data_IF_963924493292
#
_entry.id   IF_963924493292
#
_cell.length_a   1.000
_cell.length_b   1.000
_cell.length_c   1.000
_cell.angle_alpha   90.00
_cell.angle_beta   90.00
_cell.angle_gamma   90.00
#
_symmetry.space_group_name_H-M   'P 1'
#
loop_
_entity.id
_entity.type
_entity.pdbx_description
1 polymer ?
#
# COMPACT_ATOMS: atom_id res chain seq x y z
N UNK A 1 10.61 -14.65 8.62
CA UNK A 1 10.39 -15.93 9.03
C UNK A 1 8.90 -16.35 8.77
N UNK A 2 7.39 -15.60 9.49
CA UNK A 2 6.60 -15.93 10.01
C UNK A 2 5.81 -15.90 8.84
N UNK A 3 5.91 -14.76 7.88
CA UNK A 3 4.92 -14.76 6.69
C UNK A 3 5.35 -15.62 5.48
N UNK A 4 6.92 -16.46 5.59
CA UNK A 4 7.04 -17.26 4.83
C UNK A 4 6.50 -18.63 5.24
N UNK A 5 6.21 -18.94 6.72
CA UNK A 5 6.16 -20.21 7.59
C UNK A 5 4.52 -20.18 6.75
N UNK A 6 3.41 -19.31 7.35
CA UNK A 6 2.47 -19.03 6.79
C UNK A 6 2.05 -19.14 5.40
N UNK A 7 2.79 -18.47 3.85
CA UNK A 7 2.93 -18.44 2.84
C UNK A 7 2.91 -20.39 2.33
N UNK A 8 4.10 -21.03 2.86
CA UNK A 8 4.33 -22.52 2.67
C UNK A 8 3.19 -23.38 3.69
N UNK A 9 2.47 -22.82 4.63
CA UNK A 9 1.22 -23.60 4.79
C UNK A 9 0.13 -23.45 4.23
N UNK A 10 0.06 -22.26 3.45
CA UNK A 10 -1.28 -21.88 2.56
C UNK A 10 -0.77 -22.71 1.40
N UNK A 11 0.40 -22.68 0.71
CA UNK A 11 0.80 -23.47 -0.23
C UNK A 11 0.61 -24.92 -0.49
N UNK A 12 1.09 -25.63 0.32
CA UNK A 12 0.66 -27.05 1.28
C UNK A 12 -0.91 -27.12 0.99
N UNK A 13 -1.24 -26.15 1.71
CA UNK A 13 -2.63 -26.23 1.64
C UNK A 13 -3.94 -26.48 0.84
N UNK A 14 -3.18 -25.66 -0.21
CA UNK A 14 -4.32 -25.28 -1.66
C UNK A 14 -3.38 -26.13 -2.19
N UNK A 15 -1.92 -26.79 -2.42
CA UNK A 15 -1.47 -27.94 -3.42
C UNK A 15 -2.52 -29.18 -2.94
N UNK A 16 -3.17 -29.35 -1.52
CA UNK A 16 -3.73 -30.53 -1.50
C UNK A 16 -5.17 -30.35 -1.91
N UNK A 17 -5.70 -29.30 -2.25
CA UNK A 17 -6.84 -28.95 -2.73
C UNK A 17 -6.99 -29.74 -4.29
N UNK A 18 -6.15 -29.06 -4.77
CA UNK A 18 -5.63 -29.63 -6.12
C UNK A 18 -5.47 -30.68 -6.42
N UNK A 19 -4.05 -31.66 -5.74
CA UNK A 19 -4.26 -33.31 -6.06
C UNK A 19 -5.26 -33.94 -5.35
N UNK A 20 -6.34 -33.39 -4.35
CA UNK A 20 -7.37 -33.95 -4.10
C UNK A 20 -8.61 -34.07 -4.88
N UNK A 21 -8.51 -33.02 -5.84
CA UNK A 21 -10.13 -33.18 -7.16
C UNK A 21 -10.79 -31.56 -6.74
N UNK A 22 -10.28 -31.15 -5.80
CA UNK A 22 -11.10 -30.44 -5.39
C UNK A 22 -11.61 -28.54 -5.51
N UNK A 23 -10.37 -28.31 -6.13
CA UNK A 23 -9.90 -27.43 -6.86
C UNK A 23 -9.43 -28.09 -8.60
N UNK A 24 -10.48 -27.57 -9.56
CA UNK A 24 -10.04 -28.67 -10.56
C UNK A 24 -8.85 -27.65 -11.42
N UNK A 25 -7.77 -28.45 -12.39
CA UNK A 25 -6.65 -28.00 -12.50
C UNK A 25 -6.90 -26.85 -13.52
N UNK A 26 -8.01 -26.92 -14.50
CA UNK A 26 -8.37 -25.98 -15.19
C UNK A 26 -8.56 -24.37 -14.65
N UNK A 27 -9.16 -24.49 -13.36
CA UNK A 27 -9.10 -23.29 -12.19
C UNK A 27 -7.82 -22.69 -12.20
N UNK A 28 -6.70 -23.47 -11.58
CA UNK A 28 -5.47 -23.25 -11.33
C UNK A 28 -4.97 -22.61 -12.57
N UNK A 29 -4.75 -23.26 -14.08
CA UNK A 29 -4.43 -22.34 -14.99
C UNK A 29 -5.30 -21.07 -14.73
N UNK A 30 -6.31 -20.85 -15.16
CA UNK A 30 -6.94 -19.81 -15.06
C UNK A 30 -6.50 -18.54 -14.51
N UNK A 31 -6.41 -19.28 -12.63
CA UNK A 31 -5.73 -18.56 -11.73
C UNK A 31 -3.82 -17.94 -12.44
N UNK A 32 -3.17 -18.75 -12.63
CA UNK A 32 -2.10 -18.39 -13.11
C UNK A 32 -2.04 -17.78 -13.71
N UNK A 33 -2.72 -17.93 -14.88
CA UNK A 33 -2.85 -16.40 -16.04
C UNK A 33 -2.94 -15.21 -15.73
N UNK A 34 -4.19 -15.45 -14.88
CA UNK A 34 -4.51 -14.04 -14.03
C UNK A 34 -3.74 -13.05 -12.79
N UNK A 35 -2.67 -14.27 -12.38
CA UNK A 35 -2.33 -13.87 -10.98
C UNK A 35 -0.64 -13.67 -11.69
N UNK A 36 0.02 -14.24 -12.49
CA UNK A 36 1.69 -13.85 -13.35
C UNK A 36 1.79 -13.03 -13.64
N UNK A 37 1.04 -11.81 -14.05
CA UNK A 37 1.87 -10.98 -14.49
C UNK A 37 1.63 -9.92 -13.68
N UNK A 38 0.71 -9.67 -12.40
CA UNK A 38 0.31 -9.24 -10.87
C UNK A 38 2.14 -9.46 -10.48
N UNK A 39 2.58 -10.59 -10.21
CA UNK A 39 3.73 -10.48 -9.58
C UNK A 39 4.09 -10.59 -9.65
N UNK A 40 4.31 -11.09 -11.24
CA UNK A 40 5.73 -10.52 -11.74
C UNK A 40 6.20 -9.02 -11.89
N UNK A 41 4.66 -8.24 -12.14
CA UNK A 41 4.93 -6.36 -11.52
C UNK A 41 5.10 -6.30 -10.26
N UNK A 42 5.04 -7.11 -9.17
CA UNK A 42 5.01 -6.47 -7.57
C UNK A 42 6.92 -7.09 -7.11
N UNK A 43 7.42 -7.99 -7.67
CA UNK A 43 8.47 -8.66 -8.13
C UNK A 43 9.46 -7.08 -8.37
N UNK A 44 9.13 -7.09 -10.05
CA UNK A 44 10.13 -5.92 -10.68
C UNK A 44 10.26 -4.83 -9.98
N UNK A 45 8.50 -4.31 -9.41
CA UNK A 45 8.53 -2.64 -9.04
C UNK A 45 9.18 -2.98 -7.19
N UNK A 46 9.35 -4.27 -6.51
CA UNK A 46 10.20 -4.62 -5.43
C UNK A 46 11.64 -3.94 -5.43
N UNK A 47 12.24 -4.81 -6.95
CA UNK A 47 13.82 -4.82 -6.72
C UNK A 47 13.77 -3.19 -7.13
N UNK A 48 13.31 -2.88 -7.89
CA UNK A 48 13.04 -1.10 -8.71
C UNK A 48 13.06 0.42 -7.35
N UNK A 49 12.06 -0.43 -5.86
CA UNK A 49 12.15 0.39 -4.91
C UNK A 49 13.10 -0.26 -4.20
N UNK A 50 13.91 -1.11 -4.12
CA UNK A 50 15.07 -1.72 -3.13
C UNK A 50 16.26 -1.13 -3.27
N UNK A 51 16.45 -0.68 -4.98
CA UNK A 51 17.39 -0.45 -5.82
C UNK A 51 17.39 1.25 -5.48
N UNK A 52 16.48 1.87 -6.18
CA UNK A 52 16.15 3.33 -5.61
C UNK A 52 16.45 3.65 -3.94
N UNK A 53 16.33 3.02 -2.96
CA UNK A 53 16.40 3.04 -1.70
C UNK A 53 18.34 2.78 -1.27
N UNK A 54 18.81 1.79 -1.89
CA UNK A 54 20.12 1.65 -2.00
C UNK A 54 20.58 2.53 -2.56
N UNK A 55 20.53 3.57 -3.66
CA UNK A 55 20.72 4.65 -4.58
C UNK A 55 20.92 5.87 -3.89
N UNK A 56 20.57 5.76 -2.62
CA UNK A 56 20.19 6.85 -1.43
C UNK A 56 19.20 8.19 -1.67
N UNK A 57 17.79 7.98 -2.53
CA UNK A 57 17.16 8.26 -2.48
C UNK A 57 16.01 8.76 -1.57
N UNK A 58 15.73 8.50 -0.62
CA UNK A 58 15.18 7.97 0.83
C UNK A 58 15.97 9.01 1.49
N UNK A 59 17.30 8.57 1.69
CA UNK A 59 18.24 9.58 1.99
C UNK A 59 18.03 10.99 2.19
N UNK A 60 18.25 11.47 0.75
CA UNK A 60 18.33 12.50 -0.01
C UNK A 60 17.05 13.50 0.70
N UNK A 61 16.14 12.85 0.35
CA UNK A 61 14.59 13.24 0.78
C UNK A 61 14.60 13.89 2.16
N UNK A 62 15.30 12.79 2.90
CA UNK A 62 15.29 13.07 4.54
C UNK A 62 16.40 14.24 4.71
N UNK A 63 17.66 14.71 4.48
CA UNK A 63 18.29 16.04 4.51
C UNK A 63 18.07 17.06 4.28
N UNK A 64 16.90 17.10 3.25
CA UNK A 64 16.46 18.35 2.31
C UNK A 64 14.81 18.56 3.12
N UNK A 65 13.67 17.77 3.66
CA UNK A 65 13.00 17.38 4.28
C UNK A 65 12.85 18.73 5.35
N UNK A 66 13.89 19.06 6.45
CA UNK A 66 13.69 19.96 7.38
C UNK A 66 14.10 21.52 7.06
N UNK A 67 14.76 21.61 5.86
CA UNK A 67 14.56 23.07 5.42
C UNK A 67 13.57 23.75 4.57
N UNK A 68 12.71 22.70 3.71
CA UNK A 68 11.82 22.78 3.38
C UNK A 68 10.51 22.86 4.19
N UNK A 69 10.62 22.28 5.35
CA UNK A 69 9.43 22.52 6.30
C UNK A 69 9.75 23.67 7.18
N UNK A 70 10.67 24.71 6.71
CA UNK A 70 10.80 26.20 7.47
C UNK A 70 11.12 26.42 8.62
N UNK A 71 11.51 25.44 9.68
CA UNK A 71 10.92 25.67 11.12
C UNK A 71 9.48 25.56 11.85
N UNK A 72 8.42 24.85 10.54
CA UNK A 72 7.24 25.34 11.01
C UNK A 72 7.20 23.54 11.14
N UNK A 73 5.96 22.78 12.24
CA UNK A 73 6.26 21.36 12.68
C UNK A 73 5.22 20.96 11.35
N UNK A 74 3.80 22.11 11.10
CA UNK A 74 2.66 21.86 10.80
C UNK A 74 2.99 21.42 9.08
N UNK A 75 3.73 22.54 8.22
CA UNK A 75 4.32 22.40 7.44
C UNK A 75 5.41 20.88 7.06
N UNK A 76 6.04 20.61 7.64
CA UNK A 76 7.07 19.86 7.93
C UNK A 76 6.30 18.35 7.75
N UNK A 77 5.32 17.96 8.71
CA UNK A 77 3.99 17.29 8.65
C UNK A 77 3.39 17.35 7.34
N UNK A 78 2.94 18.24 6.46
CA UNK A 78 2.36 18.48 5.54
C UNK A 78 3.26 17.46 4.35
N UNK A 79 4.36 18.06 4.39
CA UNK A 79 5.45 17.20 3.30
C UNK A 79 5.30 16.34 3.66
N UNK A 80 5.44 15.53 4.16
CA UNK A 80 6.10 14.06 5.06
C UNK A 80 4.72 13.16 4.29
N UNK A 81 3.32 13.95 5.02
CA UNK A 81 2.17 13.29 3.91
C UNK A 81 2.27 13.28 2.69
N UNK A 82 2.67 14.60 2.07
CA UNK A 82 2.51 14.67 0.60
C UNK A 82 3.22 13.61 0.22
N UNK A 83 4.44 13.48 0.68
CA UNK A 83 5.11 12.33 0.21
C UNK A 83 5.12 10.64 0.45
N UNK A 84 4.58 10.34 1.48
CA UNK A 84 4.06 9.48 2.08
C UNK A 84 2.85 9.40 0.80
N UNK A 85 1.97 9.98 0.30
CA UNK A 85 0.80 9.92 -0.25
C UNK A 85 1.14 9.60 -1.88
N UNK A 86 2.36 10.49 -2.43
CA UNK A 86 3.04 9.75 -3.80
C UNK A 86 3.82 8.46 -3.58
N UNK A 87 4.48 8.34 -2.35
CA UNK A 87 5.56 6.73 -2.56
C UNK A 87 4.22 6.01 -2.25
N UNK A 88 3.10 6.14 -1.79
CA UNK A 88 2.02 4.97 -1.59
C UNK A 88 1.29 5.16 -3.52
N UNK A 89 0.93 6.09 -3.79
CA UNK A 89 0.49 5.62 -5.09
C UNK A 89 1.26 5.25 -6.28
N UNK A 90 2.47 5.74 -6.08
CA UNK A 90 3.58 5.23 -7.23
C UNK A 90 4.71 4.30 -7.33
N UNK A 91 4.42 4.22 -6.00
CA UNK A 91 5.42 2.83 -5.49
C UNK A 91 4.96 1.49 -4.66
N UNK A 92 3.85 1.97 -4.08
CA UNK A 92 3.38 0.56 -3.10
C UNK A 92 3.23 0.77 -1.72
N UNK A 93 1.82 0.54 -1.19
CA UNK A 93 1.78 0.88 0.29
C UNK A 93 2.54 -0.23 0.91
N UNK A 94 3.36 -1.08 0.56
CA UNK A 94 4.22 -1.66 1.68
C UNK A 94 5.68 -0.93 1.77
N UNK A 95 5.69 -0.14 0.24
CA UNK A 95 6.82 0.52 0.17
C UNK A 95 6.89 1.46 1.06
N UNK A 96 5.96 2.44 0.94
CA UNK A 96 5.90 3.57 1.80
C UNK A 96 6.28 3.41 3.63
N UNK A 97 5.35 1.85 3.62
CA UNK A 97 5.59 2.16 5.39
C UNK A 97 6.80 1.32 5.39
N UNK A 98 7.57 0.86 4.73
CA UNK A 98 9.03 0.31 4.98
C UNK A 98 10.04 0.97 4.93
N UNK A 99 10.25 1.91 3.77
CA UNK A 99 11.09 3.29 3.68
C UNK A 99 11.31 4.37 4.31
N UNK A 100 9.71 4.93 4.22
CA UNK A 100 9.05 6.32 4.61
C UNK A 100 9.33 6.34 6.01
N UNK A 101 8.74 5.19 7.11
CA UNK A 101 8.80 5.01 8.05
C UNK A 101 10.27 5.73 8.90
N UNK A 102 11.05 5.41 8.46
CA UNK A 102 12.54 5.25 8.91
C UNK A 102 12.97 6.50 8.62
N UNK A 103 12.45 7.04 7.67
CA UNK A 103 13.30 8.76 7.11
C UNK A 103 12.20 9.56 8.21
N UNK A 104 10.65 9.41 8.37
CA UNK A 104 9.85 9.84 8.83
C UNK A 104 10.48 10.27 10.59
N UNK A 105 10.67 8.75 11.13
CA UNK A 105 10.55 8.77 12.65
C UNK A 105 11.96 9.54 12.71
N UNK A 106 13.37 9.46 11.87
CA UNK A 106 14.52 10.70 11.87
C UNK A 106 14.69 11.93 11.73
N UNK A 107 13.73 12.56 10.61
CA UNK A 107 13.26 14.10 10.45
C UNK A 107 12.18 14.04 11.63
N UNK A 108 11.66 13.61 11.96
CA UNK A 108 11.02 14.70 13.85
C UNK A 108 11.80 14.07 15.04
N UNK A 109 12.44 13.25 15.07
CA UNK A 109 13.88 13.00 16.20
C UNK A 109 14.50 14.57 16.11
N UNK A 110 15.29 14.24 15.07
CA UNK A 110 16.31 15.48 14.10
C UNK A 110 15.30 17.00 14.42
N UNK A 111 14.15 16.81 14.25
CA UNK A 111 13.33 18.87 14.38
C UNK A 111 13.25 18.63 16.06
N UNK A 112 13.14 17.31 17.14
CA UNK A 112 12.85 18.08 18.51
C UNK A 112 11.62 17.41 18.61
N UNK A 113 10.58 16.96 17.45
CA UNK A 113 9.13 17.18 17.61
C UNK A 113 8.71 15.37 17.65
N UNK A 114 7.19 14.95 18.33
CA UNK A 114 7.08 13.98 18.78
C UNK A 114 6.52 13.43 17.47
N UNK A 115 7.01 11.74 17.20
CA UNK A 115 7.24 11.09 16.69
C UNK A 115 5.66 10.61 16.08
N UNK A 116 5.08 10.35 16.89
CA UNK A 116 3.69 10.01 16.99
C UNK A 116 2.83 10.24 15.68
N UNK A 117 2.36 11.52 15.55
CA UNK A 117 1.70 11.86 14.50
C UNK A 117 2.10 11.96 13.12
N UNK A 118 3.63 12.08 13.04
CA UNK A 118 4.11 11.74 11.96
C UNK A 118 4.13 9.84 11.29
N UNK A 119 4.21 9.12 12.49
CA UNK A 119 4.18 7.98 11.91
C UNK A 119 3.18 7.27 11.76
N UNK A 120 1.96 7.75 12.56
CA UNK A 120 0.16 7.56 12.14
C UNK A 120 -0.05 8.13 10.56
N UNK A 121 0.87 9.00 10.47
CA UNK A 121 0.22 9.67 9.17
C UNK A 121 0.82 8.60 8.27
N UNK A 122 2.34 8.36 8.63
CA UNK A 122 2.98 7.07 7.36
C UNK A 122 1.90 5.89 7.14
N UNK A 123 1.67 5.17 8.10
CA UNK A 123 0.81 3.96 8.16
C UNK A 123 -0.74 4.26 7.73
N UNK A 124 -1.09 5.40 8.10
CA UNK A 124 -2.59 5.50 7.36
C UNK A 124 -2.59 6.08 6.00
N UNK A 125 -1.81 6.78 5.60
CA UNK A 125 -1.53 7.36 4.49
C UNK A 125 -1.11 5.93 3.51
N UNK A 126 -0.37 5.22 3.62
CA UNK A 126 0.28 3.50 3.04
C UNK A 126 -0.87 3.09 2.69
N UNK A 127 -2.07 2.89 3.62
CA UNK A 127 -2.93 2.25 3.26
C UNK A 127 -4.19 3.05 2.19
N UNK A 128 -4.33 3.95 2.48
CA UNK A 128 -5.52 4.60 2.04
C UNK A 128 -4.97 5.41 0.69
N UNK A 129 -3.85 5.73 0.58
CA UNK A 129 -3.69 6.63 -0.34
C UNK A 129 -3.00 5.55 -1.67
N UNK A 130 -3.35 4.44 -0.98
CA UNK A 130 -3.20 3.22 -1.96
C UNK A 130 -4.44 3.22 -3.83
N UNK A 131 -5.37 4.29 -2.90
CA UNK A 131 -6.89 3.62 -3.61
C UNK A 131 -6.62 4.29 -5.47
N UNK A 132 -5.75 5.22 -5.37
CA UNK A 132 -5.95 5.86 -6.44
C UNK A 132 -5.52 5.44 -7.86
N UNK A 133 -4.21 4.44 -7.95
CA UNK A 133 -4.31 3.52 -8.52
C UNK A 133 -3.52 2.31 -8.55
N UNK A 134 -4.07 1.49 -9.80
CA UNK A 134 -3.41 -0.18 -9.98
C UNK A 134 -2.29 -0.51 -9.23
N UNK A 135 -1.37 0.21 -9.54
CA UNK A 135 0.05 0.16 -9.01
C UNK A 135 0.21 -0.15 -7.39
N UNK A 136 -0.71 0.72 -7.33
CA UNK A 136 -0.45 1.37 -5.40
C UNK A 136 -0.61 0.56 -4.55
N UNK A 137 -1.30 -1.17 -4.67
CA UNK A 137 -1.71 -2.24 -4.14
C UNK A 137 -2.07 -3.76 -5.11
N UNK A 138 -2.41 -4.74 -4.52
CA UNK A 138 -2.02 -5.80 -5.04
C UNK A 138 -3.92 -5.95 -5.30
N UNK A 139 -4.44 -5.70 -4.35
CA UNK A 139 -5.77 -5.97 -4.29
C UNK A 139 -6.68 -4.84 -5.84
N UNK A 140 -5.94 -3.18 -5.98
CA UNK A 140 -6.41 -2.74 -6.66
C UNK A 140 -5.94 -3.24 -8.10
N UNK A 141 -4.77 -4.24 -8.53
CA UNK A 141 -4.52 -4.74 -9.66
C UNK A 141 -5.35 -5.62 -10.04
N UNK A 142 -5.71 -6.83 -9.11
CA UNK A 142 -6.91 -7.60 -9.16
C UNK A 142 -8.21 -6.80 -9.74
N UNK A 143 -8.66 -6.36 -9.10
CA UNK A 143 -9.74 -5.36 -8.97
C UNK A 143 -9.54 -4.72 -10.60
N UNK A 144 -8.46 -4.53 -11.17
CA UNK A 144 -8.27 -3.70 -12.33
C UNK A 144 -8.74 -4.94 -14.06
N UNK A 145 -7.93 -6.07 -13.44
CA UNK A 145 -7.85 -6.95 -14.32
C UNK A 145 -9.74 -7.39 -14.36
N UNK A 146 -10.21 -7.66 -13.28
CA UNK A 146 -11.95 -8.12 -13.14
C UNK A 146 -12.76 -7.05 -13.67
N UNK A 147 -12.37 -6.02 -13.56
CA UNK A 147 -12.86 -4.84 -14.44
C UNK A 147 -13.12 -4.85 -15.78
N UNK A 148 -12.38 -6.24 -16.51
CA UNK A 148 -11.74 -6.19 -17.82
C UNK A 148 -10.90 -5.76 -18.13
N UNK A 149 -9.56 -5.45 -17.50
CA UNK A 149 -8.72 -4.59 -18.10
C UNK A 149 -8.78 -3.49 -18.22
N UNK A 150 -9.34 -2.41 -17.56
CA UNK A 150 -9.73 -1.02 -17.58
C UNK A 150 -8.32 -0.43 -17.63
N UNK A 151 -8.07 0.58 -18.48
CA UNK A 151 -7.11 1.31 -18.25
C UNK A 151 -6.73 2.01 -16.49
N UNK A 152 -4.65 2.20 -16.39
CA UNK A 152 -5.10 2.70 -15.19
C UNK A 152 -5.68 4.15 -15.13
N UNK A 153 -5.93 4.95 -16.02
CA UNK A 153 -6.37 6.06 -16.28
C UNK A 153 -8.19 5.72 -16.12
N UNK A 154 -8.16 5.35 -16.45
CA UNK A 154 -9.93 4.85 -16.61
C UNK A 154 -10.39 4.01 -14.55
N UNK A 155 -9.11 3.59 -14.21
CA UNK A 155 -9.29 3.05 -13.03
C UNK A 155 -9.20 4.43 -11.71
N UNK A 156 -8.61 4.98 -11.73
CA UNK A 156 -7.99 6.03 -11.43
C UNK A 156 -9.30 7.62 -11.84
N UNK A 157 -10.38 7.52 -12.84
CA UNK A 157 -11.17 8.60 -13.03
C UNK A 157 -12.33 7.91 -12.17
N UNK A 158 -12.47 6.32 -11.96
CA UNK A 158 -13.44 5.60 -10.91
C UNK A 158 -13.38 5.73 -9.69
N UNK A 159 -11.54 6.18 -8.93
CA UNK A 159 -10.94 6.01 -7.53
C UNK A 159 -10.25 7.53 -7.40
N UNK A 160 -10.62 8.54 -7.96
CA UNK A 160 -10.47 9.41 -7.59
C UNK A 160 -11.11 10.20 -6.32
N UNK A 161 -12.55 10.77 -6.68
CA UNK A 161 -12.82 11.35 -5.04
C UNK A 161 -12.83 10.14 -4.21
N UNK A 162 -13.01 8.84 -4.28
CA UNK A 162 -12.87 8.27 -3.00
C UNK A 162 -11.85 8.25 -2.38
N UNK A 163 -10.26 8.26 -2.99
CA UNK A 163 -9.52 8.23 -3.11
C UNK A 163 -8.77 9.75 -2.30
N UNK A 164 -9.10 10.72 -2.40
CA UNK A 164 -9.22 12.35 -2.08
C UNK A 164 -9.64 12.29 -0.94
N UNK A 165 -11.07 12.25 -0.68
CA UNK A 165 -11.75 11.59 0.68
C UNK A 165 -10.94 10.71 1.61
N UNK A 166 -10.56 9.51 1.30
CA UNK A 166 -9.98 8.78 2.39
C UNK A 166 -8.49 8.97 2.56
N UNK A 167 -7.78 10.20 1.80
CA UNK A 167 -6.57 10.63 2.33
C UNK A 167 -6.62 12.01 3.58
N UNK A 168 -7.68 12.56 3.16
CA UNK A 168 -8.31 13.95 3.98
C UNK A 168 -8.62 13.43 5.13
N UNK A 169 -9.38 12.67 5.17
CA UNK A 169 -10.16 12.28 6.24
C UNK A 169 -9.02 12.23 7.76
N UNK A 170 -8.12 10.80 7.11
CA UNK A 170 -7.44 10.37 8.40
C UNK A 170 -6.10 11.54 8.62
N UNK A 171 -6.09 12.64 7.53
CA UNK A 171 -4.84 13.89 7.67
C UNK A 171 -5.77 14.87 8.80
N UNK A 172 -6.57 14.84 8.30
CA UNK A 172 -7.93 15.87 9.10
C UNK A 172 -7.85 15.10 10.73
N UNK A 173 -7.98 14.23 10.81
CA UNK A 173 -8.15 13.56 12.23
C UNK A 173 -7.16 13.90 13.07
N UNK A 174 -5.48 13.80 12.09
CA UNK A 174 -4.49 13.83 12.89
C UNK A 174 -4.28 15.77 13.16
N UNK A 175 -4.55 16.18 12.31
CA UNK A 175 -4.58 17.42 12.43
C UNK A 175 -5.06 18.41 13.49
N UNK A 176 -6.43 17.67 13.95
CA UNK A 176 -7.40 17.76 15.27
C UNK A 176 -6.76 17.50 16.17
N UNK A 177 -6.39 16.46 16.34
CA UNK A 177 -5.78 15.42 17.65
C UNK A 177 -4.77 15.62 17.67
N UNK A 178 -3.55 15.94 17.30
CA UNK A 178 -2.63 16.66 17.22
C UNK A 178 -1.85 17.97 16.72
N UNK A 179 -3.03 19.09 17.36
CA UNK A 179 -2.91 20.61 16.74
C UNK A 179 -1.86 20.89 17.11
N UNK A 180 -1.80 20.51 18.69
CA UNK A 180 -0.54 21.04 19.77
C UNK A 180 0.94 20.90 19.26
N UNK A 181 0.79 19.37 19.14
CA UNK A 181 2.15 19.25 18.34
C UNK A 181 2.38 19.81 16.86
N UNK A 182 1.63 20.31 16.40
CA UNK A 182 1.80 20.50 14.69
C UNK A 182 2.03 22.15 14.66
N UNK A 183 1.26 22.50 15.89
CA UNK A 183 1.43 24.26 16.05
C UNK A 183 2.92 24.63 16.58
N UNK A 184 4.01 23.32 16.75
CA UNK A 184 5.50 23.99 17.76
C UNK A 184 5.86 24.38 16.72
N UNK A 185 7.24 24.86 16.64
CA UNK A 185 8.46 25.46 16.04
C UNK A 185 9.36 24.90 16.17
N UNK A 186 10.67 24.34 15.18
CA UNK A 186 11.85 23.80 15.28
C UNK A 186 12.85 25.00 14.76
N UNK A 187 14.49 23.97 15.64
CA UNK A 187 15.23 24.66 15.05
C UNK A 187 15.52 24.37 14.12
N UNK A 188 16.02 25.61 12.55
CA UNK A 188 16.60 25.01 11.26
C UNK A 188 17.22 24.61 11.60
N UNK A 189 18.30 25.05 12.09
CA UNK A 189 19.97 24.89 11.83
C UNK A 189 20.40 23.73 13.41
N UNK A 190 19.92 23.26 14.00
CA UNK A 190 20.42 21.63 14.91
C UNK A 190 21.10 21.43 13.97
N UNK A 191 22.82 21.72 14.24
CA UNK A 191 23.87 19.95 13.42
C UNK A 191 23.89 19.31 14.46
N UNK A 192 23.05 18.74 15.14
CA UNK A 192 23.10 17.07 15.25
C UNK A 192 23.11 16.27 14.43
N UNK A 193 24.67 15.35 14.39
CA UNK A 193 24.77 14.53 13.21
C UNK A 193 23.18 13.43 13.65
N UNK A 194 23.26 12.99 12.72
CA UNK A 194 21.68 12.04 11.98
C UNK A 194 22.56 10.70 12.83
N UNK A 195 22.53 10.27 13.99
CA UNK A 195 22.10 9.38 14.50
C UNK A 195 21.22 8.42 14.05
N UNK A 196 21.77 7.45 13.08
CA UNK A 196 20.55 6.35 12.91
C UNK A 196 20.64 6.47 11.37
N UNK A 197 20.56 7.09 10.76
CA UNK A 197 21.59 6.97 9.22
C UNK A 197 22.83 7.01 9.16
N UNK A 198 23.01 5.37 8.50
CA UNK A 198 24.30 5.11 8.99
C UNK A 198 25.30 6.25 7.93
N UNK A 199 26.06 6.54 8.39
CA UNK A 199 26.88 7.67 7.56
C UNK A 199 28.13 7.39 6.40
N UNK A 200 27.98 5.61 6.32
CA UNK A 200 28.77 5.57 5.57
C UNK A 200 28.48 4.36 4.02
N UNK A 201 27.24 5.02 3.91
CA UNK A 201 26.80 4.73 2.48
C UNK A 201 27.42 6.34 1.85
N UNK A 202 28.12 6.33 0.94
CA UNK A 202 28.58 7.58 -0.32
C UNK A 202 28.08 7.00 -0.96
N UNK A 203 27.14 8.34 -1.11
CA UNK A 203 26.03 8.23 -1.73
C UNK A 203 26.47 8.22 -3.35
N UNK A 204 26.38 7.67 -4.13
CA UNK A 204 26.54 7.51 -5.69
C UNK A 204 25.96 8.22 -6.41
N UNK A 205 26.22 9.61 -6.64
CA UNK A 205 25.51 10.40 -7.50
C UNK A 205 25.62 9.94 -8.75
N UNK A 206 25.79 9.10 -9.22
CA UNK A 206 25.21 8.38 -10.74
C UNK A 206 24.80 7.45 -10.44
N UNK A 207 24.38 6.59 -9.57
CA UNK A 207 23.45 5.60 -9.12
C UNK A 207 22.28 6.32 -8.84
N UNK A 208 21.87 7.39 -7.92
CA UNK A 208 20.86 8.27 -7.82
C UNK A 208 20.19 9.03 -8.81
N UNK A 209 21.06 9.52 -9.76
CA UNK A 209 20.32 10.06 -10.81
C UNK A 209 19.91 8.88 -11.99
N UNK A 210 20.53 7.84 -11.94
CA UNK A 210 19.66 6.79 -12.56
C UNK A 210 18.57 6.32 -12.31
N UNK A 211 18.98 6.36 -11.27
CA UNK A 211 17.37 6.12 -10.33
C UNK A 211 16.16 6.85 -10.40
N UNK A 212 16.52 8.26 -9.95
CA UNK A 212 15.37 9.29 -10.45
C UNK A 212 15.13 9.35 -12.13
N UNK A 213 16.31 9.30 -12.82
CA UNK A 213 15.58 9.43 -14.64
C UNK A 213 14.53 8.09 -14.43
N UNK A 214 15.24 6.98 -14.22
CA UNK A 214 14.32 5.72 -14.26
C UNK A 214 13.14 5.93 -13.53
N UNK A 215 12.90 6.35 -12.05
CA UNK A 215 11.65 6.88 -11.55
C UNK A 215 10.73 7.77 -12.81
N UNK A 216 11.54 8.96 -12.92
CA UNK A 216 10.47 10.00 -13.56
C UNK A 216 9.71 9.06 -15.08
N UNK A 217 10.77 8.13 -15.56
CA UNK A 217 10.30 7.91 -17.09
C UNK A 217 8.94 6.85 -16.77
N UNK A 218 9.56 5.62 -15.59
CA UNK A 218 8.72 4.88 -15.39
C UNK A 218 7.27 5.03 -14.86
N UNK A 219 7.14 6.55 -14.05
CA UNK A 219 5.85 6.83 -13.82
C UNK A 219 5.19 6.83 -14.80
N UNK A 220 5.31 8.13 -16.14
CA UNK A 220 4.23 7.76 -16.97
C UNK A 220 4.16 6.41 -18.04
N UNK A 221 5.24 5.61 -17.82
CA UNK A 221 5.07 4.48 -18.54
C UNK A 221 4.14 3.56 -17.90
N UNK A 222 4.02 3.48 -16.86
CA UNK A 222 2.76 2.76 -15.59
C UNK A 222 1.27 3.30 -15.75
N UNK A 223 1.10 4.18 -16.44
CA UNK A 223 -0.34 4.93 -16.63
C UNK A 223 -0.31 5.03 -18.31
N UNK A 224 0.73 4.44 -19.05
CA UNK A 224 0.52 4.63 -21.14
C UNK A 224 -0.81 3.57 -21.33
N UNK A 225 -0.92 2.75 -20.26
CA UNK A 225 -1.93 1.79 -20.89
C UNK A 225 -0.62 0.44 -21.38
N UNK A 226 0.49 0.43 -21.46
CA UNK A 226 1.27 -0.56 -21.40
C UNK A 226 1.09 -2.04 -20.60
N UNK A 227 1.07 -2.78 -20.49
CA UNK A 227 1.16 -4.00 -19.22
C UNK A 227 1.88 -3.38 -18.62
N UNK A 228 1.65 -3.52 -17.38
CA UNK A 228 2.10 -2.82 -16.20
C UNK A 228 3.75 -3.45 -16.30
N UNK A 229 3.68 -4.95 -15.83
CA UNK A 229 4.71 -5.82 -15.81
C UNK A 229 6.07 -5.51 -16.72
N UNK A 230 5.87 -4.68 -18.26
CA UNK A 230 7.16 -4.69 -18.92
C UNK A 230 7.75 -3.32 -18.19
N UNK A 231 7.07 -2.18 -18.13
CA UNK A 231 7.80 -1.01 -18.21
C UNK A 231 8.75 -1.38 -16.35
N UNK A 232 7.98 -1.69 -16.01
CA UNK A 232 8.62 -2.29 -14.24
C UNK A 232 9.42 -3.58 -14.58
N UNK A 233 9.85 -4.32 -15.08
CA UNK A 233 11.04 -5.40 -15.58
C UNK A 233 11.79 -4.78 -16.21
N UNK A 234 12.03 -3.36 -17.26
CA UNK A 234 12.65 -3.04 -17.72
C UNK A 234 13.17 -1.47 -16.81
N UNK A 235 12.74 -1.28 -16.13
CA UNK A 235 13.31 -0.47 -14.64
C UNK A 235 14.68 -1.07 -14.03
N UNK A 236 13.62 -2.73 -13.95
CA UNK A 236 14.11 -3.15 -12.62
C UNK A 236 15.54 -3.67 -13.72
N UNK A 237 15.55 -4.13 -14.69
CA UNK A 237 16.63 -4.60 -15.43
C UNK A 237 17.67 -3.74 -15.55
N UNK A 238 17.26 -1.68 -16.24
CA UNK A 238 18.07 -0.78 -16.23
C UNK A 238 18.31 -0.74 -14.80
N UNK A 239 18.18 -0.94 -13.83
CA UNK A 239 18.67 -0.54 -12.60
C UNK A 239 19.44 -1.50 -11.89
N UNK A 240 19.23 -3.23 -12.31
CA UNK A 240 19.64 -3.88 -12.16
C UNK A 240 21.39 -3.69 -12.34
N UNK A 241 21.68 -3.61 -14.01
CA UNK A 241 22.98 -3.21 -15.00
C UNK A 241 23.60 -2.13 -14.46
N UNK A 242 23.00 -1.07 -14.09
CA UNK A 242 23.70 -0.26 -13.20
C UNK A 242 24.55 -0.36 -11.51
N UNK A 243 23.41 -1.20 -11.22
CA UNK A 243 24.09 -1.74 -10.05
C UNK A 243 24.98 -2.90 -9.87
N UNK A 244 25.20 -3.35 -11.25
CA UNK A 244 25.94 -5.00 -11.44
C UNK A 244 27.33 -4.50 -11.24
N UNK A 245 27.46 -2.96 -12.41
CA UNK A 245 28.67 -2.26 -12.75
C UNK A 245 29.29 -1.61 -11.61
N UNK A 246 28.30 -1.14 -10.73
CA UNK A 246 28.73 0.08 -9.59
C UNK A 246 29.04 -0.15 -8.48
N UNK A 247 28.12 -1.16 -7.99
CA UNK A 247 27.83 -2.01 -6.50
C UNK A 247 27.13 -3.37 -6.64
N UNK A 248 27.95 -4.61 -7.25
CA UNK A 248 27.53 -5.58 -7.54
C UNK A 248 26.70 -6.13 -6.13
N UNK A 249 27.66 -6.10 -4.89
CA UNK A 249 27.23 -6.52 -3.44
C UNK A 249 25.96 -6.32 -3.12
N UNK A 250 25.13 -4.93 -3.72
CA UNK A 250 23.83 -4.91 -3.71
C UNK A 250 23.38 -6.24 -4.07
N UNK A 251 23.21 -6.55 -5.62
CA UNK A 251 22.28 -7.44 -6.03
C UNK A 251 22.65 -9.01 -5.67
N UNK A 252 21.41 -9.16 -4.54
CA UNK A 252 21.52 -10.06 -3.80
C UNK A 252 19.65 -11.00 -4.22
N UNK A 253 19.82 -12.46 -4.20
CA UNK A 253 18.15 -12.71 -4.03
C UNK A 253 17.43 -12.37 -3.14
N UNK A 254 17.80 -12.35 -2.37
CA UNK A 254 16.77 -11.04 -1.05
C UNK A 254 16.37 -10.55 -1.79
N UNK A 255 16.77 -9.59 -2.60
CA UNK A 255 15.92 -8.45 -3.49
C UNK A 255 14.61 -8.36 -4.15
N UNK A 256 14.38 -10.05 -4.07
CA UNK A 256 12.99 -11.11 -4.57
C UNK A 256 12.30 -10.98 -3.34
N UNK A 257 10.66 -10.47 -3.22
CA UNK A 257 9.97 -10.56 -1.98
C UNK A 257 9.68 -11.76 -2.23
N UNK A 258 10.41 -13.16 -1.79
CA UNK A 258 10.13 -14.46 -1.55
C UNK A 258 8.53 -14.82 -1.07
N UNK A 259 9.07 -14.56 0.61
CA UNK A 259 8.24 -14.62 1.58
C UNK A 259 6.69 -14.28 1.06
N UNK A 260 6.76 -13.06 0.24
CA UNK A 260 5.36 -12.32 -0.55
C UNK A 260 4.67 -13.39 -1.14
N UNK A 261 5.93 -13.63 -2.02
CA UNK A 261 5.46 -14.51 -2.91
C UNK A 261 4.55 -15.76 -2.86
N UNK A 262 5.60 -16.39 -2.15
CA UNK A 262 4.99 -17.95 -1.13
C UNK A 262 3.79 -17.81 -0.42
N UNK A 263 3.31 -16.45 0.26
CA UNK A 263 2.36 -15.93 0.42
C UNK A 263 1.35 -16.01 -0.23
N UNK A 264 1.49 -14.76 -1.06
CA UNK A 264 0.31 -14.96 -2.13
C UNK A 264 0.00 -15.93 -2.73
N UNK A 265 0.88 -16.61 -3.39
CA UNK A 265 0.62 -17.90 -4.34
C UNK A 265 0.06 -19.03 -3.11
N UNK A 266 0.38 -18.90 -2.10
CA UNK A 266 -0.71 -20.08 -1.12
C UNK A 266 -2.58 -19.53 -0.79
N UNK A 267 -2.56 -18.85 -0.80
CA UNK A 267 -3.77 -17.31 -0.34
C UNK A 267 -4.50 -17.52 -1.82
N UNK A 268 -3.95 -17.31 -3.20
CA UNK A 268 -4.80 -17.61 -4.16
C UNK A 268 -5.42 -19.05 -4.27
N UNK A 269 -4.57 -20.07 -3.97
CA UNK A 269 -4.74 -21.22 -3.86
C UNK A 269 -6.29 -21.65 -3.17
N UNK A 270 -5.55 -21.24 -1.78
CA UNK A 270 -6.70 -21.58 -0.87
C UNK A 270 -8.15 -20.63 -0.41
N UNK A 271 -8.08 -19.46 -1.72
CA UNK A 271 -9.27 -18.47 -1.70
C UNK A 271 -9.93 -19.22 -2.87
N UNK A 272 -9.52 -19.53 -4.09
CA UNK A 272 -9.80 -20.40 -4.94
C UNK A 272 -10.66 -21.04 -4.78
N UNK A 273 -10.15 -22.16 -4.11
CA UNK A 273 -11.14 -23.41 -3.37
C UNK A 273 -11.88 -23.25 -2.90
N UNK A 274 -11.62 -22.21 -1.57
CA UNK A 274 -12.97 -21.41 -0.84
C UNK A 274 -13.78 -21.12 -1.30
N UNK A 275 -13.71 -20.50 -3.18
CA UNK A 275 -14.72 -20.22 -3.67
C UNK A 275 -15.41 -20.58 -4.37
N UNK A 276 -14.84 -21.73 -4.92
CA UNK A 276 -15.49 -22.81 -5.79
C UNK A 276 -15.76 -24.13 -4.82
N UNK A 277 -15.85 -23.59 -3.64
CA UNK A 277 -16.94 -24.31 -2.44
C UNK A 277 -18.00 -23.86 -1.87
N UNK A 278 -18.13 -22.39 -2.83
CA UNK A 278 -19.50 -21.42 -2.39
C UNK A 278 -18.67 -20.45 -1.36
N UNK A 279 -17.90 -20.22 -0.99
CA UNK A 279 -17.62 -19.31 0.40
C UNK A 279 -18.31 -18.00 0.04
N UNK A 280 -18.00 -17.20 -1.20
CA UNK A 280 -19.09 -16.25 -1.11
C UNK A 280 -20.17 -16.12 -1.41
N UNK A 281 -21.27 -16.91 -1.36
CA UNK A 281 -22.70 -17.25 -0.95
C UNK A 281 -23.18 -16.66 0.65
N UNK A 282 -22.07 -17.16 1.52
CA UNK A 282 -22.34 -16.80 3.11
C UNK A 282 -22.26 -15.71 3.25
N UNK A 283 -21.46 -14.49 2.31
CA UNK A 283 -21.16 -13.21 2.15
C UNK A 283 -21.99 -12.62 1.62
N UNK A 284 -22.68 -13.16 0.57
CA UNK A 284 -23.66 -12.22 0.18
C UNK A 284 -24.50 -11.77 0.90
N UNK A 285 -25.20 -12.58 1.12
CA UNK A 285 -26.07 -11.98 2.46
C UNK A 285 -25.91 -11.03 3.47
N UNK A 286 -24.91 -10.60 3.84
CA UNK A 286 -24.03 -9.84 4.84
C UNK A 286 -23.94 -8.21 3.62
N UNK A 287 -23.23 -8.94 2.63
CA UNK A 287 -22.92 -7.52 1.81
C UNK A 287 -23.67 -6.91 0.87
N UNK A 288 -24.91 -7.43 1.05
CA UNK A 288 -26.38 -6.52 0.02
C UNK A 288 -26.00 -6.70 -1.63
N UNK A 289 -26.83 -6.24 -1.98
CA UNK A 289 -27.20 -5.99 -3.34
C UNK A 289 -27.26 -4.75 -4.54
N UNK A 290 -27.61 -4.23 -4.66
CA UNK A 290 -27.73 -3.07 -5.45
C UNK A 290 -26.05 -2.28 -5.55
N UNK A 291 -26.74 -0.58 -6.00
CA UNK A 291 -25.81 0.23 -6.31
C UNK A 291 -26.06 1.60 -5.69
N UNK A 292 -27.12 1.57 -4.71
CA UNK A 292 -27.37 2.65 -3.36
C UNK A 292 -26.56 2.65 -2.95
N UNK A 293 -26.34 4.37 -2.03
CA UNK A 293 -24.99 3.97 -1.47
C UNK A 293 -24.80 3.48 0.02
N UNK A 294 -26.20 3.13 0.64
CA UNK A 294 -26.08 2.22 1.55
C UNK A 294 -25.78 0.93 1.18
N UNK A 295 -26.27 0.35 0.10
CA UNK A 295 -26.00 -0.98 -0.41
C UNK A 295 -23.90 -1.18 -0.53
N UNK A 296 -23.15 0.50 -1.07
CA UNK A 296 -22.56 0.29 -1.04
C UNK A 296 -21.59 0.24 0.33
N UNK A 297 -22.14 1.46 0.54
CA UNK A 297 -21.25 1.31 2.65
C UNK A 297 -21.73 -0.26 2.96
N UNK A 298 -22.52 -0.90 2.96
CA UNK A 298 -22.35 -2.26 3.58
C UNK A 298 -21.50 -3.16 2.68
N UNK A 299 -21.63 -3.12 1.56
CA UNK A 299 -20.12 -3.87 0.71
C UNK A 299 -18.69 -3.15 1.28
N UNK A 300 -18.54 -1.95 1.63
CA UNK A 300 -17.20 -1.47 2.02
C UNK A 300 -16.54 -2.07 3.52
N UNK A 301 -18.48 -1.77 4.21
CA UNK A 301 -18.02 -2.43 5.85
C UNK A 301 -18.24 -3.60 6.10
N UNK A 302 -18.55 -4.49 5.25
CA UNK A 302 -18.06 -5.80 4.65
C UNK A 302 -16.21 -6.23 4.80
N UNK A 303 -16.09 -5.45 3.67
CA UNK A 303 -14.39 -5.31 3.40
C UNK A 303 -13.68 -5.06 4.45
N UNK A 304 -14.32 -4.51 5.07
CA UNK A 304 -13.17 -3.14 6.10
C UNK A 304 -13.43 -4.38 7.11
N UNK A 305 -14.65 -4.90 7.70
CA UNK A 305 -14.73 -6.24 8.85
C UNK A 305 -13.97 -7.47 8.22
N UNK A 306 -13.92 -7.89 7.28
CA UNK A 306 -13.16 -9.11 6.67
C UNK A 306 -11.69 -8.44 6.91
N UNK A 307 -11.09 -7.59 5.98
CA UNK A 307 -9.60 -7.20 6.70
C UNK A 307 -9.31 -6.91 7.99
N UNK A 308 -9.58 -6.82 9.02
CA UNK A 308 -9.47 -6.78 10.70
C UNK A 308 -9.84 -8.07 11.18
N UNK A 309 -10.94 -9.09 10.56
CA UNK A 309 -10.41 -10.49 10.84
C UNK A 309 -9.14 -11.09 10.31
N UNK A 310 -9.21 -11.34 9.19
CA UNK A 310 -8.28 -11.81 8.42
C UNK A 310 -6.98 -11.35 7.53
N UNK A 311 -7.23 -9.86 7.14
CA UNK A 311 -6.06 -9.36 6.32
C UNK A 311 -6.95 -8.62 4.89
N UNK A 312 -6.30 -7.77 4.30
CA UNK A 312 -6.97 -6.92 3.42
C UNK A 312 -6.93 -8.03 2.55
N UNK A 313 -6.14 -8.47 2.03
CA UNK A 313 -5.78 -9.45 0.76
C UNK A 313 -6.78 -10.62 0.28
N UNK A 314 -6.67 -11.69 1.32
CA UNK A 314 -7.74 -12.47 1.55
C UNK A 314 -9.33 -11.93 1.55
N UNK A 315 -9.20 -10.97 2.44
CA UNK A 315 -10.80 -10.39 2.34
C UNK A 315 -11.37 -9.63 1.14
N UNK A 316 -10.47 -9.03 0.39
CA UNK A 316 -10.75 -8.93 -0.76
C UNK A 316 -11.07 -9.83 -1.96
N UNK A 317 -10.36 -10.56 -1.88
CA UNK A 317 -10.57 -11.96 -2.52
C UNK A 317 -11.88 -12.79 -2.79
N UNK A 318 -12.14 -13.22 -1.29
CA UNK A 318 -13.57 -13.73 -0.49
C UNK A 318 -14.75 -12.83 -1.08
N UNK A 319 -14.27 -11.62 -1.37
CA UNK A 319 -15.63 -10.50 -1.53
C UNK A 319 -15.64 -9.94 -3.31
N UNK A 320 -14.96 -10.46 -3.70
CA UNK A 320 -14.49 -10.07 -5.10
C UNK A 320 -15.77 -10.56 -5.95
N UNK A 321 -16.40 -11.71 -5.91
CA UNK A 321 -17.04 -11.50 -6.85
C UNK A 321 -18.82 -10.72 -6.29
N UNK A 322 -18.93 -10.48 -4.98
CA UNK A 322 -19.86 -9.72 -4.77
C UNK A 322 -19.63 -8.52 -5.78
N UNK A 323 -18.57 -7.89 -6.01
CA UNK A 323 -18.37 -6.41 -6.62
C UNK A 323 -18.85 -7.08 -8.12
N UNK A 324 -19.85 -6.84 -8.48
CA UNK A 324 -20.48 -7.18 -10.02
C UNK A 324 -20.21 -6.14 -11.00
N UNK A 325 -19.59 -4.70 -10.43
CA UNK A 325 -19.82 -3.95 -11.14
C UNK A 325 -18.75 -2.55 -10.57
N UNK A 326 -18.49 -2.01 -11.37
CA UNK A 326 -17.31 -0.80 -10.95
C UNK A 326 -17.31 -0.28 -9.80
N UNK A 327 -18.68 0.73 -9.50
CA UNK A 327 -19.04 1.05 -8.26
C UNK A 327 -19.37 0.48 -6.94
N UNK A 328 -19.63 -0.63 -7.14
CA UNK A 328 -19.03 -1.72 -6.00
C UNK A 328 -18.31 -2.06 -5.99
N UNK A 329 -17.23 -2.39 -7.30
CA UNK A 329 -15.78 -2.80 -6.76
C UNK A 329 -15.12 -1.68 -6.25
N UNK A 330 -15.17 -0.67 -6.39
CA UNK A 330 -14.88 0.57 -5.70
C UNK A 330 -15.09 0.71 -4.36
N UNK A 331 -16.56 0.44 -3.85
CA UNK A 331 -16.66 0.16 -2.84
C UNK A 331 -15.71 -0.75 -1.66
N UNK A 332 -15.80 -1.88 -2.91
CA UNK A 332 -15.03 -2.87 -1.77
C UNK A 332 -13.69 -2.60 -1.30
N UNK A 333 -12.37 -1.80 -2.44
CA UNK A 333 -11.60 -1.30 -2.32
C UNK A 333 -11.43 -0.50 -1.24
N UNK A 334 -12.75 0.66 -1.24
CA UNK A 334 -12.44 1.53 0.05
C UNK A 334 -12.41 0.73 1.21
N UNK A 335 -13.34 -0.43 1.17
CA UNK A 335 -13.67 -0.85 2.42
C UNK A 335 -12.05 -1.56 3.18
N UNK A 336 -11.95 -2.42 2.07
CA UNK A 336 -9.97 -3.58 2.25
C UNK A 336 -9.11 -2.38 2.38
N UNK A 337 -9.02 -1.29 2.04
CA UNK A 337 -7.84 -0.03 2.23
C UNK A 337 -8.30 0.66 3.40
N UNK A 338 -9.35 1.06 3.64
CA UNK A 338 -9.49 1.64 4.97
C UNK A 338 -9.87 0.96 6.44
N UNK A 339 -10.30 -0.10 5.87
CA UNK A 339 -10.28 -1.17 7.25
C UNK A 339 -9.12 -1.45 8.36
N UNK A 340 -8.07 -1.65 7.69
CA UNK A 340 -6.55 -1.77 8.13
C UNK A 340 -6.14 -0.83 8.89
N UNK A 341 -6.55 0.29 8.93
CA UNK A 341 -6.42 2.01 10.22
C UNK A 341 -6.79 1.36 11.69
N UNK A 342 -7.42 0.00 11.81
CA UNK A 342 -7.77 -0.92 13.01
C UNK A 342 -6.91 -1.73 13.56
N UNK A 343 -6.88 -2.50 13.15
CA UNK A 343 -5.95 -3.57 13.45
C UNK A 343 -4.69 -4.23 13.12
N UNK A 344 -3.86 -4.32 13.40
CA UNK A 344 -2.26 -4.59 12.79
C UNK A 344 -1.87 -5.12 12.06
N UNK A 345 -2.85 -6.39 12.10
CA UNK A 345 -2.47 -7.29 11.20
C UNK A 345 -3.71 -7.44 9.67
N UNK A 346 -4.47 -6.58 9.53
CA UNK A 346 -5.40 -6.62 8.79
C UNK A 346 -4.90 -5.61 7.05
N UNK A 347 -3.35 -5.22 7.73
CA UNK A 347 -2.86 -5.16 6.81
C UNK A 347 -0.99 -5.02 6.30
N UNK A 348 -0.21 -6.04 5.49
CA UNK A 348 1.47 -6.31 5.80
C UNK A 348 1.69 -5.10 5.88
N UNK A 349 1.23 -3.93 5.29
CA UNK A 349 2.41 -2.76 5.56
C UNK A 349 2.07 -2.20 7.05
N UNK A 350 0.98 -2.24 7.48
CA UNK A 350 1.07 -2.19 9.34
C UNK A 350 1.73 -2.56 9.87
N UNK A 351 1.88 -3.92 9.86
CA UNK A 351 3.01 -5.04 10.30
C UNK A 351 4.77 -4.66 9.96
N UNK A 352 4.62 -4.09 8.40
CA UNK A 352 6.11 -3.62 8.57
C UNK A 352 6.45 -2.39 8.66
N UNK A 353 5.04 -0.94 9.28
CA UNK A 353 5.94 -0.23 9.45
C UNK A 353 5.96 -0.70 10.89
N UNK A 354 5.03 -0.80 11.97
CA UNK A 354 5.37 -1.43 13.11
C UNK A 354 6.81 -1.73 13.60
N UNK A 355 7.28 -3.17 12.42
CA UNK A 355 8.76 -3.75 12.96
C UNK A 355 9.81 -2.52 12.48
N UNK A 356 9.57 -1.51 11.35
CA UNK A 356 10.40 -0.63 11.91
C UNK A 356 10.49 0.46 12.63
N UNK A 357 9.39 0.88 13.76
CA UNK A 357 9.23 1.81 14.17
C UNK A 357 9.84 0.97 15.58
N UNK A 358 9.79 -0.44 15.74
CA UNK A 358 10.10 -1.22 16.78
C UNK A 358 11.81 -1.14 16.69
N UNK A 359 12.05 -1.53 15.73
CA UNK A 359 13.84 -1.24 15.44
C UNK A 359 13.99 0.07 15.52
N UNK A 360 13.95 1.21 15.53
CA UNK A 360 14.21 2.45 15.76
C UNK A 360 13.23 2.45 17.10
N UNK A 361 13.73 1.53 18.21
CA UNK A 361 12.98 2.18 19.53
C UNK A 361 11.87 3.38 19.52
N UNK A 362 10.75 2.92 18.68
CA UNK A 362 9.53 3.74 19.00
C UNK A 362 8.33 2.80 19.39
N UNK A 363 8.24 2.52 20.20
CA UNK A 363 7.33 1.96 20.99
C UNK A 363 5.22 2.64 20.65
N UNK A 364 4.61 2.09 19.69
CA UNK A 364 3.33 2.61 19.57
C UNK A 364 2.71 1.15 20.32
N UNK A 365 1.86 1.76 20.97
CA UNK A 365 0.55 1.07 22.07
C UNK A 365 -0.64 0.50 20.65
N UNK A 366 -0.78 -0.79 20.59
CA UNK A 366 -2.10 -1.40 19.67
C UNK A 366 -3.30 -0.92 20.05
N UNK A 367 -3.58 -1.00 21.23
CA UNK A 367 -4.79 -0.55 22.15
C UNK A 367 -5.26 1.47 21.69
N UNK A 368 -3.73 2.15 21.65
CA UNK A 368 -3.94 3.34 21.22
C UNK A 368 -4.35 3.69 19.46
N UNK A 369 -3.50 2.75 18.69
CA UNK A 369 -3.98 2.70 17.21
C UNK A 369 -4.76 2.31 17.03
N UNK A 370 -5.64 1.11 17.81
CA UNK A 370 -7.40 0.38 17.66
C UNK A 370 -8.23 1.85 17.90
N UNK A 371 -7.90 2.32 18.75
CA UNK A 371 -8.82 3.29 19.62
C UNK A 371 -8.88 4.94 18.33
N UNK A 372 -8.22 5.51 17.96
CA UNK A 372 -7.88 6.01 16.83
C UNK A 372 -8.32 5.10 15.51
N UNK A 373 -8.43 4.14 15.27
CA UNK A 373 -8.96 3.18 14.36
C UNK A 373 -10.01 3.19 14.28
N UNK A 374 -10.51 2.59 15.14
CA UNK A 374 -11.98 2.63 15.47
C UNK A 374 -12.91 3.81 15.02
N UNK A 375 -12.27 4.95 14.95
CA UNK A 375 -13.29 6.16 14.92
C UNK A 375 -12.34 6.74 13.27
N UNK A 376 -11.58 6.83 12.86
CA UNK A 376 -10.75 7.11 12.01
C UNK A 376 -11.39 6.18 10.46
N UNK A 377 -11.34 4.78 10.52
CA UNK A 377 -11.29 3.87 9.57
C UNK A 377 -13.09 4.24 8.99
N UNK A 378 -14.32 3.76 9.79
CA UNK A 378 -15.36 4.32 9.61
C UNK A 378 -15.72 5.61 8.86
N UNK A 379 -14.87 6.69 9.36
CA UNK A 379 -15.40 7.90 8.95
C UNK A 379 -14.85 8.13 7.81
N UNK A 380 -13.67 7.34 7.22
CA UNK A 380 -13.01 7.45 5.73
C UNK A 380 -13.88 6.72 5.32
N UNK A 381 -14.20 5.17 5.19
CA UNK A 381 -15.34 4.41 4.45
C UNK A 381 -16.60 5.56 4.27
N UNK A 382 -17.06 5.87 5.32
CA UNK A 382 -18.16 6.81 4.98
C UNK A 382 -18.21 7.84 4.24
N UNK A 383 -16.93 8.59 4.57
CA UNK A 383 -16.71 10.14 3.43
C UNK A 383 -16.17 9.63 2.11
N UNK A 384 -15.83 8.14 1.88
CA UNK A 384 -14.77 7.95 0.77
C UNK A 384 -16.28 7.17 -0.13
N UNK A 385 -17.14 6.81 0.44
CA UNK A 385 -18.19 6.24 -0.27
C UNK A 385 -19.13 7.21 -0.72
N UNK A 386 -19.29 7.74 0.06
CA UNK A 386 -20.65 9.41 0.18
C UNK A 386 -19.64 9.95 -1.27
N UNK A 387 -18.20 10.23 -0.96
CA UNK A 387 -17.60 10.71 -2.67
C UNK A 387 -17.97 10.00 -3.67
N UNK A 388 -17.52 8.51 -3.50
CA UNK A 388 -18.10 7.81 -5.01
C UNK A 388 -19.15 8.02 -5.09
N UNK A 389 -20.35 7.74 -4.17
CA UNK A 389 -21.84 8.32 -4.95
C UNK A 389 -22.04 9.38 -5.14
N UNK A 390 -21.24 10.38 -5.04
CA UNK A 390 -21.85 12.16 -5.93
C UNK A 390 -21.19 12.14 -6.77
N UNK A 391 -19.68 11.57 -7.31
CA UNK A 391 -18.71 11.72 -8.25
C UNK A 391 -18.69 10.93 -9.29
N UNK A 392 -18.73 9.71 -8.98
CA UNK A 392 -18.34 8.30 -9.66
C UNK A 392 -19.46 7.82 -10.97
N UNK A 393 -18.96 7.02 -11.84
CA UNK A 393 -19.48 7.19 -13.01
C UNK A 393 -21.18 7.02 -13.01
N UNK A 394 -21.94 6.38 -12.46
CA UNK A 394 -23.08 6.65 -11.51
C UNK A 394 -23.88 7.45 -10.66
N UNK A 395 -23.20 8.27 -10.27
CA UNK A 395 -23.34 9.34 -9.49
C UNK A 395 -23.81 10.86 -9.90
N UNK A 396 -24.21 11.28 -9.26
CA UNK A 396 -25.25 12.58 -9.13
C UNK A 396 -24.65 13.51 -9.69
N UNK A 397 -23.11 13.79 -10.25
CA UNK A 397 -22.47 14.65 -11.42
C UNK A 397 -21.55 13.66 -12.21
N UNK A 398 -21.68 12.72 -12.36
CA UNK A 398 -20.98 11.70 -13.29
C UNK A 398 -21.01 11.28 -14.70
#
# INVERSE_FOLDING_TARGET
>A
MRLAIIGLVLLVAGGITVTTGVLPWQEVAVLVDRVAPILGFVVAMTVVTELVSEAGAFQWIARHLRGWGRGRSILLWLLLALFATLGTVFLSLDTTAVLLTPVVVTVARQAGLPVLPFALTTVWLANTASLLLPISNLTNLLAQHNLGGISPAQFAQLMWAPSVAAVLVPLAFIAIVFRRELRKTYARDSTRPAQGISSKATTDRVLLLVSAVVLLLLLPALVSGVAIWIPAAAAAATLGVAFAVRRPKVLRVTLIPWSLLLFTCGLFLVVEAGQYLGASVLLGEVAGQGDGFLELLRLAMTGALGSNVVNNLPAYLLAEPLAGNPERMAALLVGVNAGPLITPWASLATLLWHDRLVRMNVLVKWRGYALFGLIVAPLTILAAVAALAVFGPGGLFG
#
